data_IF_723407212065
#
_entry.id   IF_723407212065
#
_cell.length_a   1.000
_cell.length_b   1.000
_cell.length_c   1.000
_cell.angle_alpha   90.00
_cell.angle_beta   90.00
_cell.angle_gamma   90.00
#
_symmetry.space_group_name_H-M   'P 1'
#
loop_
_entity.id
_entity.type
_entity.pdbx_description
1 polymer ?
#
# COMPACT_ATOMS: atom_id res chain seq x y z
N UNK A 1 -5.30 -2.40 5.64
CA UNK A 1 -4.98 -1.59 6.43
C UNK A 1 -5.83 -0.35 6.47
N UNK A 2 -6.21 0.15 7.58
CA UNK A 2 -7.42 0.96 7.82
C UNK A 2 -6.51 2.28 8.03
N UNK A 3 -5.52 2.19 8.77
CA UNK A 3 -4.84 3.19 9.16
C UNK A 3 -3.69 4.20 8.46
N UNK A 4 -3.74 5.39 7.78
CA UNK A 4 -2.73 6.15 7.41
C UNK A 4 -1.40 5.54 7.06
N UNK A 5 -0.56 5.06 6.50
CA UNK A 5 0.95 4.88 6.06
C UNK A 5 1.91 5.32 7.43
N UNK A 6 1.71 6.78 7.58
CA UNK A 6 2.77 7.14 8.23
C UNK A 6 2.59 6.74 10.05
N UNK A 7 1.04 6.32 10.20
CA UNK A 7 0.79 5.54 11.87
C UNK A 7 0.88 4.57 12.09
N UNK A 8 1.36 3.70 10.79
CA UNK A 8 1.21 2.10 11.09
C UNK A 8 2.95 1.86 11.62
N UNK A 9 3.68 2.71 10.73
CA UNK A 9 5.43 2.52 11.06
C UNK A 9 5.79 3.34 12.09
N UNK A 10 7.03 3.06 12.78
CA UNK A 10 7.48 3.55 13.89
C UNK A 10 8.43 4.25 13.63
N UNK A 11 9.51 4.26 12.82
CA UNK A 11 10.98 4.52 12.32
C UNK A 11 10.78 4.02 10.97
N UNK A 12 9.81 4.19 10.34
CA UNK A 12 9.86 4.14 8.68
C UNK A 12 10.39 2.78 8.53
N UNK A 13 10.50 1.63 9.15
CA UNK A 13 11.25 0.12 8.57
C UNK A 13 10.14 -0.77 9.55
N UNK A 14 10.27 -0.24 10.83
CA UNK A 14 9.42 -1.16 11.28
C UNK A 14 7.83 -0.70 11.82
N UNK A 15 6.96 -1.99 11.37
CA UNK A 15 5.75 -1.77 11.62
C UNK A 15 5.44 -1.56 12.84
N UNK A 16 4.33 -0.88 13.70
CA UNK A 16 3.38 -0.59 14.86
C UNK A 16 2.93 -1.99 15.23
N UNK A 17 2.38 -2.55 16.51
CA UNK A 17 1.77 -3.44 16.80
C UNK A 17 -0.13 -2.69 17.18
N UNK A 18 -0.77 -3.08 16.95
CA UNK A 18 -1.87 -2.92 17.01
C UNK A 18 -2.67 -2.14 15.73
N UNK A 19 -2.31 -2.68 14.35
CA UNK A 19 -2.89 -1.97 13.44
C UNK A 19 -4.32 -2.27 13.13
N UNK A 20 -5.00 -1.44 12.59
CA UNK A 20 -6.41 -1.68 12.46
C UNK A 20 -6.27 -2.42 11.34
N UNK A 21 -7.23 -3.46 10.47
CA UNK A 21 -7.28 -3.62 9.70
C UNK A 21 -8.70 -4.50 9.13
N UNK A 22 -9.41 -4.50 7.57
CA UNK A 22 -10.20 -5.61 7.59
C UNK A 22 -10.08 -6.45 6.69
N UNK A 23 -11.13 -7.28 7.71
CA UNK A 23 -11.22 -8.59 6.98
C UNK A 23 -11.41 -8.89 5.87
N UNK A 24 -10.42 -9.71 4.69
CA UNK A 24 -10.93 -9.63 3.53
C UNK A 24 -11.02 -10.87 3.48
N UNK A 25 -12.51 -11.18 2.48
CA UNK A 25 -12.93 -12.42 2.02
C UNK A 25 -13.40 -12.80 0.86
N UNK A 26 -13.39 -13.82 0.63
CA UNK A 26 -14.06 -14.10 -0.85
C UNK A 26 -15.68 -14.55 -0.60
N UNK A 27 -16.15 -13.52 -0.61
CA UNK A 27 -17.80 -13.75 -0.21
C UNK A 27 -18.62 -13.51 -1.35
N UNK A 28 -20.11 -14.02 -2.06
CA UNK A 28 -20.81 -13.16 -2.58
C UNK A 28 -20.55 -13.16 -4.39
N UNK A 29 -21.31 -14.02 -5.15
CA UNK A 29 -21.39 -13.89 -6.45
C UNK A 29 -21.90 -11.89 -6.66
N UNK A 30 -21.03 -11.63 -7.42
CA UNK A 30 -21.85 -10.11 -7.73
C UNK A 30 -22.28 -10.21 -9.36
N UNK A 31 -23.37 -10.12 -9.61
CA UNK A 31 -23.84 -9.86 -11.17
C UNK A 31 -24.17 -8.72 -11.70
N UNK A 32 -24.38 -7.68 -10.31
CA UNK A 32 -25.05 -6.05 -10.75
C UNK A 32 -24.25 -5.68 -9.20
N UNK A 33 -24.06 -4.01 -9.80
CA UNK A 33 -23.31 -3.07 -8.34
C UNK A 33 -24.60 -2.94 -7.04
N UNK A 34 -24.37 -3.61 -6.15
CA UNK A 34 -26.04 -3.31 -5.68
C UNK A 34 -26.15 -1.60 -5.46
N UNK A 35 -27.65 -1.19 -5.53
CA UNK A 35 -28.72 -0.30 -6.06
C UNK A 35 -28.20 0.39 -4.18
N UNK A 36 -28.18 -0.27 -3.23
CA UNK A 36 -28.30 -0.19 -1.82
C UNK A 36 -26.67 0.06 -1.69
N UNK A 37 -25.99 0.83 -1.96
CA UNK A 37 -24.96 1.89 -0.87
C UNK A 37 -24.27 1.04 0.16
N UNK A 38 -23.46 -0.13 -1.03
CA UNK A 38 -22.56 -1.07 0.17
C UNK A 38 -20.99 0.00 0.07
N UNK A 39 -20.91 0.73 1.23
CA UNK A 39 -20.15 1.20 1.61
C UNK A 39 -19.30 0.56 2.68
N UNK A 40 -19.79 -0.33 3.54
CA UNK A 40 -19.08 -1.00 4.54
C UNK A 40 -18.48 -2.65 3.90
N UNK A 41 -18.61 -2.47 2.61
CA UNK A 41 -17.25 -3.43 1.90
C UNK A 41 -17.02 -2.35 0.90
N UNK A 42 -14.99 -2.90 0.30
CA UNK A 42 -14.56 -2.39 -0.70
C UNK A 42 -14.54 -3.79 -1.97
N UNK A 43 -15.21 -3.72 -3.02
CA UNK A 43 -14.61 -5.01 -3.74
C UNK A 43 -12.82 -4.99 -3.99
N UNK A 44 -12.53 -5.90 -4.30
CA UNK A 44 -10.78 -6.28 -4.61
C UNK A 44 -10.86 -7.13 -5.86
N UNK A 45 -9.65 -7.10 -6.46
CA UNK A 45 -9.28 -8.19 -7.76
C UNK A 45 -9.85 -9.47 -7.43
N UNK A 46 -9.54 -10.69 -8.46
CA UNK A 46 -8.79 -11.64 -7.37
C UNK A 46 -7.77 -11.90 -7.17
N UNK A 47 -7.31 -12.20 -5.81
CA UNK A 47 -6.12 -12.24 -5.55
C UNK A 47 -5.97 -13.61 -5.57
N UNK A 48 -6.60 -14.63 -5.34
CA UNK A 48 -5.99 -16.17 -5.32
C UNK A 48 -6.82 -16.50 -6.55
N UNK A 49 -5.86 -16.78 -7.56
CA UNK A 49 -6.41 -18.06 -8.63
C UNK A 49 -6.96 -19.07 -8.28
N UNK A 50 -8.22 -19.52 -8.98
CA UNK A 50 -8.71 -20.39 -8.95
C UNK A 50 -8.26 -21.14 -9.70
N UNK A 51 -7.58 -22.27 -9.18
CA UNK A 51 -7.36 -23.34 -10.15
C UNK A 51 -8.28 -24.39 -10.74
N UNK A 52 -9.49 -23.77 -10.44
CA UNK A 52 -11.18 -24.53 -11.09
C UNK A 52 -11.87 -23.11 -11.63
N UNK A 53 -11.22 -21.61 -11.96
CA UNK A 53 -11.49 -20.58 -12.86
C UNK A 53 -11.43 -21.31 -14.18
N UNK A 54 -10.84 -22.19 -14.18
CA UNK A 54 -11.13 -22.58 -15.52
C UNK A 54 -12.07 -23.60 -16.54
N UNK A 55 -12.68 -23.99 -15.73
CA UNK A 55 -14.09 -24.35 -15.57
C UNK A 55 -15.44 -22.81 -15.30
N UNK A 56 -15.24 -21.57 -15.44
CA UNK A 56 -15.95 -20.82 -15.05
C UNK A 56 -16.34 -20.14 -17.12
N UNK A 57 -16.93 -21.08 -17.57
CA UNK A 57 -17.82 -20.56 -18.29
C UNK A 57 -17.25 -19.98 -19.20
N UNK A 58 -16.76 -20.60 -20.76
CA UNK A 58 -17.54 -19.82 -22.10
C UNK A 58 -18.34 -19.04 -21.59
N UNK A 59 -18.08 -17.64 -22.54
CA UNK A 59 -19.44 -16.59 -22.76
C UNK A 59 -20.95 -17.33 -22.54
N UNK A 60 -21.53 -17.63 -21.96
CA UNK A 60 -22.68 -18.15 -22.33
C UNK A 60 -23.50 -16.95 -22.54
N UNK A 61 -23.96 -17.27 -24.05
CA UNK A 61 -25.02 -16.00 -24.39
C UNK A 61 -26.36 -15.82 -23.12
N UNK A 62 -26.34 -15.92 -22.27
CA UNK A 62 -27.58 -15.89 -21.39
C UNK A 62 -27.48 -15.48 -19.68
N UNK A 63 -28.01 -14.18 -19.85
CA UNK A 63 -28.09 -13.14 -18.56
C UNK A 63 -26.36 -12.89 -18.18
N UNK A 64 -26.74 -11.87 -16.82
CA UNK A 64 -25.15 -11.53 -16.52
C UNK A 64 -24.35 -12.61 -15.46
N UNK A 65 -23.06 -13.16 -15.95
CA UNK A 65 -22.64 -14.12 -15.70
C UNK A 65 -22.05 -13.16 -14.06
N UNK A 66 -22.29 -14.21 -13.11
CA UNK A 66 -22.26 -13.59 -11.38
C UNK A 66 -20.40 -13.81 -11.26
N UNK A 67 -20.30 -12.95 -11.09
CA UNK A 67 -18.51 -13.03 -10.93
C UNK A 67 -18.32 -13.28 -9.11
N UNK A 68 -17.74 -14.60 -8.93
CA UNK A 68 -16.66 -14.09 -7.07
C UNK A 68 -15.91 -12.97 -7.22
N UNK A 69 -16.40 -12.30 -6.08
CA UNK A 69 -15.21 -10.83 -5.93
C UNK A 69 -14.77 -11.79 -4.67
N UNK A 70 -13.21 -10.90 -4.44
CA UNK A 70 -12.81 -10.61 -2.67
C UNK A 70 -13.45 -9.08 -2.65
N UNK A 71 -13.75 -9.16 -0.95
CA UNK A 71 -13.69 -7.93 -0.56
C UNK A 71 -13.48 -7.83 1.01
N UNK A 72 -12.84 -6.68 0.84
CA UNK A 72 -12.20 -5.76 2.25
C UNK A 72 -13.79 -5.50 3.03
N UNK A 73 -13.97 -6.36 4.37
CA UNK A 73 -15.04 -6.25 4.94
C UNK A 73 -15.07 -5.26 6.27
N UNK A 74 -15.36 -4.05 6.08
CA UNK A 74 -15.24 -3.42 6.72
C UNK A 74 -16.13 -3.28 8.38
N UNK A 75 -16.96 -3.63 8.45
CA UNK A 75 -17.70 -4.97 9.51
C UNK A 75 -17.13 -5.50 10.12
N UNK A 76 -16.28 -6.14 9.72
CA UNK A 76 -15.10 -7.39 10.45
C UNK A 76 -14.12 -6.45 10.70
N UNK A 77 -13.76 -5.96 11.61
CA UNK A 77 -12.35 -5.23 11.85
C UNK A 77 -11.59 -5.79 13.29
N UNK A 78 -10.19 -5.99 12.86
CA UNK A 78 -9.18 -6.62 13.53
C UNK A 78 -8.41 -5.52 13.64
N UNK A 79 -7.83 -5.89 15.23
CA UNK A 79 -6.85 -5.25 15.40
C UNK A 79 -5.55 -6.22 15.69
N UNK A 80 -4.49 -5.96 14.58
CA UNK A 80 -3.06 -6.99 14.15
C UNK A 80 -1.53 -6.81 15.18
N UNK A 81 -1.36 -7.97 15.52
CA UNK A 81 0.66 -7.50 15.73
C UNK A 81 1.21 -7.16 14.53
N UNK A 82 2.37 -6.70 14.70
CA UNK A 82 3.49 -6.72 13.58
C UNK A 82 3.67 -7.70 13.06
N UNK A 83 3.73 -9.02 14.16
CA UNK A 83 4.36 -10.37 13.70
C UNK A 83 3.00 -10.91 12.92
N UNK A 84 2.20 -11.01 13.14
CA UNK A 84 0.90 -11.06 12.24
C UNK A 84 0.81 -10.39 10.90
N UNK A 85 1.70 -9.88 10.27
CA UNK A 85 1.88 -8.64 8.99
C UNK A 85 3.59 -9.11 8.36
N UNK A 86 3.80 -10.85 8.77
CA UNK A 86 4.76 -11.42 8.22
C UNK A 86 5.11 -11.03 6.52
N UNK A 87 6.42 -10.44 6.05
CA UNK A 87 5.97 -9.95 4.48
C UNK A 87 6.16 -11.45 3.88
N UNK A 88 6.62 -12.47 4.48
CA UNK A 88 6.57 -13.57 3.78
C UNK A 88 4.94 -14.35 3.24
N UNK A 89 4.15 -14.00 4.05
CA UNK A 89 2.66 -14.26 3.80
C UNK A 89 1.62 -13.58 3.16
N UNK A 90 2.29 -12.11 2.30
CA UNK A 90 1.63 -11.12 1.50
C UNK A 90 1.20 -11.84 0.22
N UNK A 91 0.07 -11.83 0.10
CA UNK A 91 -0.38 -12.53 -1.45
C UNK A 91 -0.46 -11.56 -2.60
N UNK A 92 -0.42 -10.15 -1.72
CA UNK A 92 -0.63 -8.94 -2.72
C UNK A 92 -0.77 -7.73 -1.97
N UNK A 93 -0.10 -6.28 -2.74
CA UNK A 93 -0.16 -4.72 -2.30
C UNK A 93 -1.26 -4.20 -3.28
N UNK A 94 -1.54 -2.94 -2.77
CA UNK A 94 -2.33 -2.05 -3.02
C UNK A 94 -1.88 -0.95 -3.49
N UNK A 95 -1.99 -0.58 -4.36
CA UNK A 95 -1.49 0.68 -5.31
C UNK A 95 -1.84 1.77 -4.47
N UNK A 96 -1.48 3.01 -4.72
CA UNK A 96 -1.72 4.19 -4.23
C UNK A 96 -2.83 4.84 -4.75
N UNK A 97 -3.23 4.64 -5.57
CA UNK A 97 -5.12 4.53 -6.25
C UNK A 97 -5.68 3.70 -5.36
N UNK A 98 -5.59 2.53 -4.98
CA UNK A 98 -6.43 1.32 -4.12
C UNK A 98 -6.58 2.03 -2.51
N UNK A 99 -5.15 2.72 -2.01
CA UNK A 99 -4.71 2.89 -0.93
C UNK A 99 -5.99 4.15 -0.50
N UNK A 100 -6.30 5.01 -1.67
CA UNK A 100 -6.65 5.94 -1.37
C UNK A 100 -8.53 5.63 -1.14
N UNK A 101 -9.27 4.70 -2.47
CA UNK A 101 -9.64 4.48 -2.44
C UNK A 101 -10.98 4.07 -1.63
N UNK A 102 -9.62 2.58 -0.74
CA UNK A 102 -10.15 2.37 0.60
C UNK A 102 -10.28 3.22 1.85
N UNK A 103 -8.85 4.17 2.10
CA UNK A 103 -9.72 5.42 2.92
C UNK A 103 -10.93 6.09 2.84
N UNK A 104 -11.29 6.42 1.61
CA UNK A 104 -12.12 7.16 0.79
C UNK A 104 -13.32 6.62 1.33
N UNK A 105 -13.43 5.25 0.76
CA UNK A 105 -14.62 4.25 1.21
C UNK A 105 -15.07 4.19 2.98
N UNK A 106 -13.68 3.93 3.67
CA UNK A 106 -13.93 3.42 5.23
C UNK A 106 -14.36 5.33 5.76
N UNK A 107 -13.40 6.69 5.25
CA UNK A 107 -13.99 7.89 5.92
C UNK A 107 -15.47 7.86 5.68
N UNK A 108 -15.73 7.61 4.59
CA UNK A 108 -17.32 7.89 4.01
C UNK A 108 -18.43 6.69 4.77
N UNK A 109 -17.45 5.64 5.03
CA UNK A 109 -18.63 4.69 6.28
C UNK A 109 -18.58 5.29 7.25
N UNK A 110 -17.71 5.56 8.24
CA UNK A 110 -17.27 6.53 9.31
C UNK A 110 -18.20 7.85 9.36
N UNK A 111 -18.27 8.86 8.39
CA UNK A 111 -18.46 10.23 8.79
C UNK A 111 -20.03 10.34 8.30
N UNK A 112 -19.97 9.73 6.78
CA UNK A 112 -21.02 10.39 5.63
C UNK A 112 -20.47 11.32 4.74
N UNK A 113 -19.17 11.78 5.08
CA UNK A 113 -18.71 13.02 4.32
C UNK A 113 -18.22 12.25 2.83
N UNK A 114 -18.46 12.74 1.79
CA UNK A 114 -18.20 12.90 0.35
C UNK A 114 -16.85 13.59 0.05
N UNK A 115 -15.59 13.03 0.58
CA UNK A 115 -14.32 13.57 0.71
C UNK A 115 -13.79 13.14 -1.02
N UNK A 116 -13.53 14.00 -1.55
CA UNK A 116 -13.39 13.53 -3.14
C UNK A 116 -11.68 12.34 -3.14
N UNK A 117 -11.42 11.63 -4.14
CA UNK A 117 -10.28 10.24 -4.05
C UNK A 117 -8.98 10.92 -3.46
N UNK A 118 -8.87 12.18 -4.61
CA UNK A 118 -7.70 13.30 -4.96
C UNK A 118 -6.99 13.51 -3.66
N UNK A 119 -8.03 13.98 -2.64
CA UNK A 119 -7.55 14.53 -1.48
C UNK A 119 -6.75 13.20 -1.13
N UNK A 120 -6.94 12.10 -0.96
CA UNK A 120 -6.88 11.16 -0.13
C UNK A 120 -5.18 10.37 -0.59
N UNK A 121 -5.01 10.73 -1.90
CA UNK A 121 -4.16 10.34 -2.77
C UNK A 121 -2.61 11.20 -2.60
N UNK A 122 -3.70 12.94 -2.36
CA UNK A 122 -2.60 13.83 -1.93
C UNK A 122 -1.89 13.76 -0.70
N UNK A 123 -2.80 13.51 0.24
CA UNK A 123 -2.25 12.85 1.66
C UNK A 123 -1.18 12.05 1.88
N UNK A 124 -1.16 10.59 1.34
CA UNK A 124 -0.55 9.38 0.72
C UNK A 124 0.45 9.66 -0.16
N UNK A 125 0.79 10.43 -0.67
CA UNK A 125 1.46 10.42 -1.71
C UNK A 125 3.11 10.54 -1.46
N UNK A 126 3.32 11.77 -0.09
CA UNK A 126 4.57 11.75 0.40
C UNK A 126 5.11 10.35 1.05
N UNK A 127 4.49 9.55 1.59
CA UNK A 127 4.29 8.21 2.30
C UNK A 127 4.56 7.04 1.56
N UNK A 128 3.79 6.85 -0.03
CA UNK A 128 4.03 6.24 -0.94
C UNK A 128 5.08 6.54 -1.81
N UNK A 129 5.85 7.87 -1.81
CA UNK A 129 7.30 8.01 -2.39
C UNK A 129 8.45 7.17 -1.58
N UNK A 130 8.34 7.57 -0.11
CA UNK A 130 9.26 6.84 0.83
C UNK A 130 9.52 5.68 0.62
N UNK A 131 8.44 4.90 0.29
CA UNK A 131 8.29 3.39 0.16
C UNK A 131 9.15 3.62 -1.10
N UNK A 132 8.55 4.14 -1.93
CA UNK A 132 9.58 3.92 -3.10
C UNK A 132 10.80 3.86 -3.37
N UNK A 133 11.35 5.07 -2.30
CA UNK A 133 12.51 5.24 -2.40
C UNK A 133 13.48 4.24 -1.51
N UNK A 134 12.91 3.71 -0.21
CA UNK A 134 13.00 2.31 0.40
C UNK A 134 13.30 1.05 -0.39
N UNK A 135 12.27 1.23 -1.29
CA UNK A 135 12.35 -0.21 -2.31
C UNK A 135 13.09 -0.26 -3.36
N UNK A 136 13.88 0.80 -3.92
CA UNK A 136 15.09 1.08 -4.92
C UNK A 136 16.14 1.40 -4.13
N UNK A 137 16.38 1.86 -2.82
CA UNK A 137 17.35 1.79 -1.93
C UNK A 137 18.03 0.14 -1.58
N UNK A 138 16.77 -0.68 -0.89
CA UNK A 138 17.13 -1.91 -0.54
C UNK A 138 17.36 -2.33 -1.61
N UNK A 139 16.83 -2.77 -2.57
CA UNK A 139 16.95 -3.50 -4.01
C UNK A 139 18.39 -3.20 -4.29
N UNK A 140 18.97 -2.39 -4.45
CA UNK A 140 20.51 -1.92 -4.74
C UNK A 140 21.38 -2.62 -4.01
N UNK A 141 20.87 -2.33 -2.83
CA UNK A 141 21.69 -3.12 -2.02
C UNK A 141 22.05 -4.38 -1.64
N UNK A 142 20.52 -5.44 -1.75
CA UNK A 142 20.21 -6.19 -2.02
C UNK A 142 21.54 -7.36 -3.36
N UNK A 143 21.37 -6.58 -4.44
CA UNK A 143 22.14 -6.71 -5.73
C UNK A 143 23.29 -6.67 -5.06
N UNK A 144 24.06 -5.33 -4.47
CA UNK A 144 25.56 -5.60 -4.12
C UNK A 144 25.89 -6.64 -3.28
N UNK A 145 25.10 -7.18 -2.59
CA UNK A 145 25.36 -8.37 -1.13
C UNK A 145 25.29 -7.89 -0.10
N UNK A 146 24.88 -6.72 -0.02
CA UNK A 146 24.37 -6.21 1.44
C UNK A 146 23.11 -6.55 2.29
N UNK A 147 22.89 -6.54 3.46
CA UNK A 147 21.61 -6.72 4.19
C UNK A 147 20.33 -5.89 3.82
N UNK A 148 19.54 -6.59 3.85
CA UNK A 148 18.12 -5.05 3.50
C UNK A 148 17.69 -4.92 4.70
N UNK A 149 17.94 -5.24 5.94
CA UNK A 149 17.35 -4.02 7.13
C UNK A 149 18.21 -3.71 6.96
N UNK A 150 19.66 -4.08 7.27
CA UNK A 150 20.78 -2.65 7.31
C UNK A 150 20.45 -1.41 6.19
N UNK A 151 20.04 -2.13 4.97
CA UNK A 151 20.22 -1.13 3.58
C UNK A 151 18.52 -0.39 4.27
N UNK A 152 17.88 -1.03 4.35
CA UNK A 152 16.93 0.22 5.06
C UNK A 152 16.86 1.22 5.82
N UNK A 153 17.88 0.84 7.08
CA UNK A 153 18.03 2.25 7.96
C UNK A 153 18.70 2.96 7.76
N UNK A 154 19.67 2.76 7.19
CA UNK A 154 20.90 3.27 6.02
C UNK A 154 20.28 4.37 4.46
N UNK A 155 18.91 3.89 4.63
CA UNK A 155 17.75 4.79 3.55
C UNK A 155 17.09 5.41 4.83
N UNK A 156 16.53 5.15 5.83
CA UNK A 156 16.12 5.94 6.15
C UNK A 156 16.80 7.07 7.08
N UNK A 157 17.81 6.96 7.31
CA UNK A 157 19.14 7.73 7.77
C UNK A 157 19.40 8.75 6.92
N UNK A 158 19.54 8.29 5.99
CA UNK A 158 19.95 9.71 4.56
C UNK A 158 18.37 10.49 4.60
N UNK A 159 17.54 9.50 4.26
CA UNK A 159 16.45 10.87 4.62
C UNK A 159 16.13 11.65 5.52
N UNK A 160 16.27 11.46 6.64
CA UNK A 160 16.08 12.29 8.07
C UNK A 160 16.98 13.14 8.14
N UNK A 161 18.45 12.79 7.20
CA UNK A 161 19.19 14.25 7.60
C UNK A 161 19.06 15.40 6.80
N UNK A 162 19.42 16.24 7.83
CA UNK A 162 18.93 17.61 7.00
C UNK A 162 20.01 19.17 7.01
N UNK A 163 19.77 19.16 6.05
CA UNK A 163 20.76 19.56 5.00
C UNK A 163 20.49 21.45 5.10
N UNK A 164 19.76 22.31 6.35
CA UNK A 164 19.33 23.34 5.89
C UNK A 164 18.32 23.13 5.34
N UNK A 165 17.23 22.85 5.03
CA UNK A 165 16.56 22.59 4.50
C UNK A 165 15.20 21.56 4.91
N UNK A 166 15.43 21.39 6.06
CA UNK A 166 14.37 20.09 6.96
C UNK A 166 14.76 18.73 5.99
N UNK A 167 14.02 18.08 6.96
CA UNK A 167 14.35 16.53 6.31
C UNK A 167 14.10 16.23 4.61
N UNK A 168 14.54 15.46 3.98
CA UNK A 168 14.30 14.82 2.86
C UNK A 168 13.40 14.48 2.97
N UNK A 169 12.50 13.40 4.00
CA UNK A 169 11.37 12.68 4.47
C UNK A 169 9.78 14.21 4.18
N UNK A 170 10.61 14.98 4.64
CA UNK A 170 9.36 15.92 4.62
C UNK A 170 9.15 16.59 3.50
N UNK A 171 10.38 16.98 3.01
CA UNK A 171 9.97 17.27 1.69
C UNK A 171 9.70 16.47 0.36
N UNK A 172 9.46 14.95 0.87
CA UNK A 172 8.53 13.94 -0.12
C UNK A 172 7.02 14.23 -0.46
N UNK A 173 6.47 15.05 0.97
CA UNK A 173 5.21 15.30 0.61
C UNK A 173 4.83 16.76 -0.29
N UNK A 174 5.60 17.59 -0.63
CA UNK A 174 5.39 18.46 -1.73
C UNK A 174 6.12 17.73 -3.21
N UNK A 175 5.18 17.67 -4.09
CA UNK A 175 5.10 17.44 -5.81
C UNK A 175 6.43 18.22 -5.82
N UNK A 176 6.40 19.12 -6.03
CA UNK A 176 8.06 19.79 -6.44
C UNK A 176 9.19 19.37 -6.28
N UNK A 177 9.27 18.69 -5.28
CA UNK A 177 10.95 18.40 -4.13
C UNK A 177 10.67 16.63 -4.71
N UNK A 178 9.59 15.99 -4.88
CA UNK A 178 9.48 14.47 -4.56
C UNK A 178 10.62 14.00 -5.49
N UNK A 179 10.05 14.43 -7.09
CA UNK A 179 11.12 13.76 -8.05
C UNK A 179 12.44 13.87 -8.09
N UNK A 180 12.78 15.05 -7.27
CA UNK A 180 14.45 15.43 -7.11
C UNK A 180 14.98 14.40 -6.36
N UNK A 181 14.00 14.04 -5.07
CA UNK A 181 14.70 13.28 -3.61
C UNK A 181 14.61 11.73 -4.43
N UNK A 182 13.67 11.23 -5.01
CA UNK A 182 13.58 10.05 -5.58
C UNK A 182 14.70 9.49 -6.24
N UNK A 183 15.27 10.30 -6.92
CA UNK A 183 16.32 10.64 -8.51
C UNK A 183 17.58 10.45 -7.37
N UNK A 184 17.75 11.62 -6.56
CA UNK A 184 19.02 11.80 -5.68
C UNK A 184 19.24 10.03 -4.66
N UNK A 185 17.66 10.01 -4.12
CA UNK A 185 18.21 8.67 -3.30
C UNK A 185 18.71 7.74 -4.55
N UNK A 186 18.20 7.35 -5.46
CA UNK A 186 18.58 6.50 -6.82
C UNK A 186 20.53 6.65 -6.65
N UNK A 187 20.77 7.89 -7.22
CA UNK A 187 22.35 8.02 -7.35
C UNK A 187 23.03 7.45 -6.00
N UNK A 188 22.19 8.25 -4.96
CA UNK A 188 23.24 7.70 -3.62
C UNK A 188 23.34 6.43 -3.01
N UNK A 189 22.15 5.85 -3.59
CA UNK A 189 22.37 4.08 -3.47
C UNK A 189 23.38 3.48 -4.05
N UNK A 190 22.93 3.89 -5.65
CA UNK A 190 24.30 3.58 -6.52
C UNK A 190 25.56 4.08 -6.02
N UNK A 191 25.73 5.18 -5.41
CA UNK A 191 27.33 5.47 -4.93
C UNK A 191 27.93 4.93 -3.39
N UNK A 192 26.88 4.20 -2.84
CA UNK A 192 26.94 3.52 -1.67
C UNK A 192 27.35 2.12 -1.79
N UNK A 193 26.25 1.40 -3.04
CA UNK A 193 26.82 0.12 -2.92
C UNK A 193 27.26 -0.90 -4.32
N UNK A 194 27.28 0.24 -5.17
CA UNK A 194 28.15 -0.10 -6.35
C UNK A 194 29.68 0.52 -6.75
N UNK A 195 29.71 1.27 -5.71
CA UNK A 195 31.09 2.47 -5.45
C UNK A 195 32.15 1.29 -4.29
N UNK A 196 31.92 0.47 -3.81
CA UNK A 196 32.24 -0.51 -2.76
C UNK A 196 33.07 -1.59 -3.49
N UNK A 197 33.47 -1.81 -4.71
CA UNK A 197 34.02 -3.21 -5.16
C UNK A 197 35.13 -2.65 -5.75
#
# INVERSE_FOLDING_TARGET
MLQHPCSIRIDGVNVRDGVLAAVVKRDGALSEWPADRIYNKMPLPELIPDSAAKSAGAPSESGPVAVKCWWADFDSLVIVSAEQLDPENRIAVMDLDGIALLLQRFAHLLTRAAVAKHIFVESVAGADAEVEVLEDWIGRAIDAGAKGTDAAHDCMRWLREDEGGGMRQAQLEDPATRKRIVREAALEAEHRYNGAG
#
